data_IF_951459852323
#
_entry.id   IF_951459852323
#
_cell.length_a   1.000
_cell.length_b   1.000
_cell.length_c   1.000
_cell.angle_alpha   90.00
_cell.angle_beta   90.00
_cell.angle_gamma   90.00
#
_symmetry.space_group_name_H-M   'P 1'
#
loop_
_entity.id
_entity.type
_entity.pdbx_description
1 polymer ?
#
# COMPACT_ATOMS: atom_id res chain seq x y z
N UNK A 1 15.14 0.33 18.42
CA UNK A 1 14.20 0.25 17.22
C UNK A 1 13.63 1.55 17.41
N UNK A 2 13.87 2.18 15.61
CA UNK A 2 13.36 3.32 15.17
C UNK A 2 11.87 3.01 14.41
N UNK A 3 11.27 4.15 14.83
CA UNK A 3 9.94 3.72 14.07
C UNK A 3 9.48 4.05 12.56
N UNK A 4 10.60 4.35 11.67
CA UNK A 4 11.23 3.99 10.40
C UNK A 4 11.25 2.76 9.89
N UNK A 5 12.25 1.47 10.79
CA UNK A 5 12.43 -0.08 10.57
C UNK A 5 11.24 -0.72 10.81
N UNK A 6 10.25 -0.18 11.68
CA UNK A 6 9.00 -0.86 11.90
C UNK A 6 8.00 -0.70 10.64
N UNK A 7 8.12 0.39 9.88
CA UNK A 7 7.47 0.45 8.27
C UNK A 7 7.89 -0.06 7.75
N UNK A 8 9.13 0.06 7.64
CA UNK A 8 9.80 -0.61 6.47
C UNK A 8 9.26 -2.26 6.60
N UNK A 9 8.98 -2.86 7.79
CA UNK A 9 9.09 -4.41 7.96
C UNK A 9 7.28 -4.60 7.84
N UNK A 10 6.60 -3.48 7.74
CA UNK A 10 5.32 -3.77 7.12
C UNK A 10 4.63 -3.23 6.19
N UNK A 11 5.84 -2.97 4.96
CA UNK A 11 6.01 -2.90 3.74
C UNK A 11 5.52 -4.11 3.07
N UNK A 12 4.74 -4.14 2.21
CA UNK A 12 4.12 -5.59 1.35
C UNK A 12 3.99 -5.37 -0.30
N UNK A 13 4.38 -6.34 -0.83
CA UNK A 13 4.22 -5.92 -3.07
C UNK A 13 2.84 -5.91 -2.74
N UNK A 14 2.68 -5.71 -4.30
CA UNK A 14 1.50 -4.67 -4.63
C UNK A 14 0.83 -5.96 -4.71
N UNK A 15 0.59 -7.61 -4.52
CA UNK A 15 -0.18 -8.32 -5.05
C UNK A 15 -0.40 -8.90 -3.36
N UNK A 16 0.43 -8.92 -2.22
CA UNK A 16 0.17 -8.93 -1.01
C UNK A 16 -0.72 -7.87 -0.72
N UNK A 17 -0.76 -6.73 -1.03
CA UNK A 17 -1.63 -5.51 -0.32
C UNK A 17 -3.26 -5.39 -1.10
N UNK A 18 -3.10 -6.20 -2.31
CA UNK A 18 -4.15 -6.22 -3.06
C UNK A 18 -4.87 -7.44 -2.11
N UNK A 19 -4.37 -8.50 -1.96
CA UNK A 19 -4.94 -9.29 -1.06
C UNK A 19 -5.39 -9.29 0.23
N UNK A 20 -4.95 -8.19 1.45
CA UNK A 20 -4.81 -7.96 2.67
C UNK A 20 -6.08 -6.62 1.85
N UNK A 21 -6.67 -6.06 1.28
CA UNK A 21 -7.51 -5.28 1.45
C UNK A 21 -8.77 -5.48 0.47
N UNK A 22 -8.43 -6.83 -0.12
CA UNK A 22 -9.41 -7.39 -0.48
C UNK A 22 -9.79 -6.52 -1.78
N UNK A 23 -9.24 -6.38 -2.56
CA UNK A 23 -9.14 -5.50 -4.03
C UNK A 23 -7.96 -5.67 -4.95
N UNK A 24 -8.40 -5.55 -6.09
CA UNK A 24 -7.58 -5.97 -7.45
C UNK A 24 -6.42 -4.99 -7.38
N UNK A 25 -5.26 -5.65 -7.64
CA UNK A 25 -4.26 -5.30 -8.13
C UNK A 25 -4.20 -3.53 -8.78
N UNK A 26 -5.10 -3.45 -9.45
CA UNK A 26 -4.95 -2.38 -10.84
C UNK A 26 -5.85 -1.17 -9.54
N UNK A 27 -6.80 -1.66 -8.76
CA UNK A 27 -6.95 -0.74 -7.70
C UNK A 27 -5.83 0.02 -6.80
N UNK A 28 -4.98 -0.88 -6.31
CA UNK A 28 -3.73 -0.31 -5.42
C UNK A 28 -2.67 0.13 -6.63
N UNK A 29 -2.37 0.11 -7.35
CA UNK A 29 -1.81 0.25 -8.76
C UNK A 29 -2.33 2.44 -8.80
N UNK A 30 -3.49 2.10 -9.27
CA UNK A 30 -4.48 3.02 -9.19
C UNK A 30 -4.37 4.39 -7.96
N UNK A 31 -4.53 3.55 -6.84
CA UNK A 31 -4.37 4.45 -5.30
C UNK A 31 -2.71 5.22 -5.76
N UNK A 32 -1.80 4.12 -6.21
CA UNK A 32 -0.59 4.59 -6.15
C UNK A 32 -0.45 5.92 -7.07
N UNK A 33 -1.32 5.47 -8.39
CA UNK A 33 -0.92 6.88 -9.36
C UNK A 33 -1.57 8.28 -8.77
N UNK A 34 -2.43 7.69 -8.30
CA UNK A 34 -3.78 9.44 -7.50
C UNK A 34 -2.73 9.67 -6.11
N UNK A 35 -1.40 8.81 -6.01
CA UNK A 35 -0.67 9.09 -4.72
C UNK A 35 -1.25 9.29 -3.41
N UNK A 36 -2.58 8.67 -3.18
CA UNK A 36 -3.49 8.02 -1.86
C UNK A 36 -2.55 7.21 -1.16
N UNK A 37 -1.28 6.09 -1.93
CA UNK A 37 -0.30 5.77 -1.56
C UNK A 37 1.23 6.11 -1.13
N UNK A 38 1.77 5.62 -0.93
CA UNK A 38 3.07 5.86 -1.30
C UNK A 38 3.78 4.42 -1.92
N UNK A 39 4.61 4.58 -3.14
CA UNK A 39 5.03 3.24 -3.51
C UNK A 39 6.40 3.43 -3.60
N UNK A 40 6.91 2.40 -2.14
CA UNK A 40 8.36 2.17 -2.24
C UNK A 40 8.59 1.05 -3.18
N UNK A 41 10.42 0.79 -2.35
CA UNK A 41 10.94 0.15 -3.48
C UNK A 41 11.41 0.34 -5.00
N UNK A 42 11.75 -0.68 -5.81
CA UNK A 42 12.85 -0.36 -6.80
C UNK A 42 12.19 -1.02 -7.99
N UNK A 43 12.57 -0.36 -9.26
CA UNK A 43 11.79 -0.16 -10.90
C UNK A 43 11.16 -1.70 -10.51
N UNK A 44 11.86 -2.62 -10.03
CA UNK A 44 11.43 -4.44 -10.28
C UNK A 44 10.31 -4.59 -9.57
N UNK A 45 10.03 -3.81 -7.97
CA UNK A 45 9.65 -4.65 -6.93
C UNK A 45 8.88 -2.94 -6.33
N UNK A 46 7.73 -3.42 -6.54
CA UNK A 46 6.91 -2.47 -5.86
C UNK A 46 6.49 -2.45 -4.13
N UNK A 47 6.71 -1.95 -3.34
CA UNK A 47 6.31 -2.08 -1.79
C UNK A 47 5.38 -0.95 -1.45
N UNK A 48 4.27 -1.16 -0.50
CA UNK A 48 3.32 -0.72 -0.02
C UNK A 48 3.14 -0.85 1.32
N UNK A 49 3.42 0.56 2.47
CA UNK A 49 2.93 0.21 3.51
C UNK A 49 1.77 0.12 3.88
N UNK A 50 1.39 -1.36 4.92
CA UNK A 50 0.29 -1.39 5.26
C UNK A 50 -0.76 -0.52 6.30
N UNK A 51 0.24 0.63 6.73
CA UNK A 51 -0.75 1.78 7.52
C UNK A 51 -1.21 2.78 6.60
N UNK A 52 -0.94 2.85 5.82
CA UNK A 52 -0.91 3.81 4.38
C UNK A 52 -1.90 3.14 3.50
N UNK A 53 -2.08 1.77 3.41
CA UNK A 53 -3.34 1.10 2.67
C UNK A 53 -4.69 1.06 3.74
N UNK A 54 -4.45 0.41 5.01
CA UNK A 54 -5.98 1.00 5.75
C UNK A 54 -6.40 2.12 5.66
N UNK A 55 -5.76 2.66 5.63
CA UNK A 55 -6.07 4.70 5.79
C UNK A 55 -6.68 5.02 4.51
N UNK A 56 -6.34 4.34 3.61
CA UNK A 56 -7.25 4.53 2.27
C UNK A 56 -8.14 4.09 2.20
N UNK A 57 -8.32 2.45 2.16
CA UNK A 57 -9.24 1.91 2.04
C UNK A 57 -10.61 2.62 2.82
N UNK A 58 -10.24 2.97 4.15
CA UNK A 58 -11.14 3.72 5.47
C UNK A 58 -11.91 4.72 4.54
N UNK A 59 -10.48 5.54 3.92
CA UNK A 59 -11.60 6.49 3.46
C UNK A 59 -11.90 5.93 1.91
N UNK A 60 -12.01 5.11 1.07
CA UNK A 60 -12.54 5.03 -0.26
C UNK A 60 -13.83 3.70 0.26
N UNK A 61 -14.05 3.15 1.31
CA UNK A 61 -15.80 2.40 1.42
C UNK A 61 -16.60 3.36 1.86
N UNK A 62 -16.38 5.05 2.03
CA UNK A 62 -17.33 5.92 1.89
C UNK A 62 -17.64 7.08 0.99
N UNK A 63 -17.00 6.35 -0.51
CA UNK A 63 -17.46 7.37 -1.84
C UNK A 63 -17.74 5.88 -2.72
#
# INVERSE_FOLDING_TARGET
>A
MTEQENRRRRRVPTELAALAMGVSEATIRKWASRRKITRYGGPQRAEYDLDELFRVARRDEFQ
#
